data_IF_598990553590
#
_entry.id   IF_598990553590
#
_cell.length_a   1.000
_cell.length_b   1.000
_cell.length_c   1.000
_cell.angle_alpha   90.00
_cell.angle_beta   90.00
_cell.angle_gamma   90.00
#
_symmetry.space_group_name_H-M   'P 1'
#
loop_
_entity.id
_entity.type
_entity.pdbx_description
1 polymer ?
#
# COMPACT_ATOMS: atom_id res chain seq x y z
N UNK A 1 15.93 -19.86 3.35
CA UNK A 1 15.77 -19.82 4.74
C UNK A 1 15.01 -18.91 5.54
N UNK A 2 14.04 -19.81 5.71
CA UNK A 2 12.82 -19.08 6.68
C UNK A 2 13.03 -19.13 8.07
N UNK A 3 13.03 -17.87 8.49
CA UNK A 3 13.34 -17.27 9.62
C UNK A 3 12.11 -17.14 10.47
N UNK A 4 11.98 -17.71 11.49
CA UNK A 4 10.56 -18.00 12.36
C UNK A 4 11.30 -17.56 13.41
N UNK A 5 10.69 -15.95 13.81
CA UNK A 5 11.33 -15.02 14.85
C UNK A 5 9.72 -14.80 15.95
N UNK A 6 9.79 -15.24 16.53
CA UNK A 6 8.82 -15.30 17.94
C UNK A 6 9.76 -14.65 19.15
N UNK A 7 9.45 -13.78 19.58
CA UNK A 7 9.54 -12.44 20.23
C UNK A 7 9.14 -12.55 21.42
N UNK A 8 8.21 -13.61 21.65
CA UNK A 8 7.32 -13.76 23.09
C UNK A 8 7.33 -15.34 23.53
N UNK A 9 8.04 -15.44 24.80
CA UNK A 9 8.06 -16.18 25.93
C UNK A 9 6.93 -15.52 26.76
N UNK A 10 5.69 -15.96 26.14
CA UNK A 10 4.60 -15.66 27.60
C UNK A 10 4.66 -16.39 28.45
N UNK A 11 4.83 -16.80 29.66
CA UNK A 11 4.25 -17.64 30.65
C UNK A 11 3.52 -18.13 30.31
N UNK A 12 3.22 -19.77 30.39
CA UNK A 12 1.74 -20.36 30.11
C UNK A 12 1.88 -21.19 31.14
N UNK A 13 0.83 -19.98 32.00
CA UNK A 13 0.32 -20.86 33.52
C UNK A 13 -0.86 -21.54 33.48
N UNK A 14 -1.33 -22.97 33.84
CA UNK A 14 -1.66 -23.97 33.24
C UNK A 14 -3.49 -23.76 33.25
N UNK A 15 -4.46 -24.81 32.71
CA UNK A 15 -5.47 -25.46 32.78
C UNK A 15 -6.53 -24.11 32.24
N UNK A 16 -7.40 -24.81 31.29
CA UNK A 16 -7.94 -26.11 31.20
C UNK A 16 -8.88 -25.70 29.66
N UNK A 17 -9.69 -27.26 29.35
CA UNK A 17 -9.91 -27.54 27.83
C UNK A 17 -11.13 -27.45 27.59
N UNK A 18 -11.16 -27.83 25.93
CA UNK A 18 -12.74 -27.47 24.92
C UNK A 18 -13.34 -26.31 25.40
N UNK A 19 -13.89 -26.11 24.48
CA UNK A 19 -15.15 -25.80 23.48
C UNK A 19 -15.23 -25.19 22.56
N UNK A 20 -15.73 -25.94 21.25
CA UNK A 20 -16.11 -25.98 19.82
C UNK A 20 -17.02 -25.05 20.12
N UNK A 21 -17.66 -23.90 19.33
CA UNK A 21 -18.25 -22.95 19.38
C UNK A 21 -18.60 -22.58 17.79
N UNK A 22 -19.42 -23.06 17.24
CA UNK A 22 -20.28 -22.76 15.87
C UNK A 22 -21.18 -21.84 16.04
N UNK A 23 -20.38 -20.80 15.46
CA UNK A 23 -21.70 -19.61 15.91
C UNK A 23 -21.41 -18.60 14.63
N UNK A 24 -22.25 -18.11 13.51
CA UNK A 24 -22.33 -17.50 12.73
C UNK A 24 -23.30 -16.21 13.13
N UNK A 25 -22.32 -14.63 12.12
CA UNK A 25 -22.70 -13.67 11.86
C UNK A 25 -23.10 -12.90 13.23
N UNK A 26 -21.83 -12.27 13.50
CA UNK A 26 -21.94 -10.64 14.10
C UNK A 26 -21.58 -9.99 13.57
N UNK A 27 -21.86 -8.69 13.29
CA UNK A 27 -21.65 -7.50 12.35
C UNK A 27 -20.25 -6.83 13.02
N UNK A 28 -19.54 -6.54 12.08
CA UNK A 28 -18.01 -6.48 11.82
C UNK A 28 -17.84 -4.99 12.59
N UNK A 29 -17.50 -4.95 14.18
CA UNK A 29 -16.69 -4.28 14.75
C UNK A 29 -16.04 -4.91 15.30
N UNK A 30 -14.72 -5.09 14.07
CA UNK A 30 -13.65 -6.20 14.30
C UNK A 30 -12.73 -5.00 14.95
N UNK A 31 -12.43 -4.87 16.63
CA UNK A 31 -11.58 -4.73 17.27
C UNK A 31 -10.30 -4.99 16.39
N UNK A 32 -9.15 -4.42 15.44
CA UNK A 32 -8.52 -4.83 15.29
C UNK A 32 -7.04 -4.72 15.86
N UNK A 33 -6.24 -5.75 16.47
CA UNK A 33 -5.47 -5.58 17.72
C UNK A 33 -4.07 -6.18 16.49
N UNK A 34 -2.75 -5.46 17.11
CA UNK A 34 -1.31 -5.95 16.35
C UNK A 34 -0.07 -5.82 17.59
N UNK A 35 0.54 -6.47 17.20
CA UNK A 35 1.62 -6.70 17.99
C UNK A 35 2.46 -5.31 17.56
N UNK A 36 2.58 -4.29 18.86
CA UNK A 36 3.59 -3.13 18.84
C UNK A 36 4.84 -3.37 19.30
N UNK A 37 5.71 -2.77 18.61
CA UNK A 37 7.42 -2.80 18.45
C UNK A 37 7.70 -1.22 18.26
N UNK A 38 8.40 -0.97 18.89
CA UNK A 38 9.31 0.22 18.64
C UNK A 38 10.88 0.55 18.86
N UNK A 39 11.89 0.37 18.12
CA UNK A 39 13.37 -0.26 18.42
C UNK A 39 14.31 1.91 19.09
N UNK A 40 14.08 1.01 20.29
CA UNK A 40 15.10 2.87 20.27
C UNK A 40 16.41 2.78 20.37
N UNK A 41 17.47 2.88 20.21
CA UNK A 41 18.59 2.74 19.98
C UNK A 41 19.26 3.24 21.33
N UNK A 42 18.71 4.22 21.88
CA UNK A 42 19.31 4.90 23.09
C UNK A 42 19.38 4.06 24.26
N UNK A 43 20.79 3.68 24.96
CA UNK A 43 20.69 2.68 25.76
C UNK A 43 20.00 3.03 27.55
N UNK A 44 19.83 4.43 27.98
CA UNK A 44 19.00 4.79 28.70
C UNK A 44 17.51 4.38 28.71
N UNK A 45 17.30 5.08 27.63
CA UNK A 45 15.84 4.83 27.46
C UNK A 45 15.51 3.17 27.16
N UNK A 46 15.74 2.22 27.33
CA UNK A 46 16.01 0.42 27.65
C UNK A 46 15.81 0.42 28.80
N UNK A 47 16.84 0.80 29.89
CA UNK A 47 16.21 0.62 30.96
C UNK A 47 14.82 1.23 32.19
N UNK A 48 14.66 2.35 31.29
CA UNK A 48 13.31 3.26 31.69
C UNK A 48 12.27 2.57 31.40
N UNK A 49 12.31 2.13 30.07
CA UNK A 49 10.60 1.42 29.03
C UNK A 49 10.74 0.16 29.51
N UNK A 50 11.11 -0.60 30.13
CA UNK A 50 11.48 -1.99 29.82
C UNK A 50 9.77 -2.92 29.76
N UNK A 51 8.92 -2.04 30.07
CA UNK A 51 7.14 -2.78 30.10
C UNK A 51 6.60 -2.57 28.19
N UNK A 52 7.12 -0.82 27.77
CA UNK A 52 6.45 -0.63 26.52
C UNK A 52 6.81 -0.35 25.11
N UNK A 53 8.10 -1.44 24.97
CA UNK A 53 9.17 -1.56 24.27
C UNK A 53 8.38 -2.68 23.09
N UNK A 54 7.74 -3.63 23.58
CA UNK A 54 6.67 -4.36 23.39
C UNK A 54 5.33 -4.30 23.63
N UNK A 55 4.28 -4.76 23.06
CA UNK A 55 3.36 -5.01 23.29
C UNK A 55 1.99 -4.69 22.32
N UNK A 56 0.96 -5.00 22.77
CA UNK A 56 -0.43 -5.06 22.32
C UNK A 56 -1.21 -3.80 21.54
N UNK A 57 -1.05 -3.46 20.67
CA UNK A 57 -1.64 -1.99 20.32
C UNK A 57 -2.84 -2.26 19.70
N UNK A 58 -3.97 -1.51 20.10
CA UNK A 58 -5.23 -1.39 19.29
C UNK A 58 -5.57 -0.46 18.49
N UNK A 59 -5.97 -0.95 17.20
CA UNK A 59 -6.03 0.15 16.00
C UNK A 59 -7.08 0.72 16.00
N UNK A 60 -7.29 1.82 16.19
CA UNK A 60 -8.01 2.86 15.75
C UNK A 60 -8.94 3.37 14.74
N UNK A 61 -9.78 2.85 14.29
CA UNK A 61 -10.84 2.84 12.67
C UNK A 61 -11.60 3.99 12.78
N UNK A 62 -11.87 4.16 11.19
CA UNK A 62 -12.87 4.63 10.57
C UNK A 62 -14.02 3.46 10.22
N UNK A 63 -15.22 3.85 10.34
CA UNK A 63 -16.00 2.43 10.13
C UNK A 63 -15.87 2.24 8.54
N UNK A 64 -15.40 2.53 7.70
CA UNK A 64 -15.08 2.60 6.57
C UNK A 64 -14.09 2.80 5.57
N UNK A 65 -13.15 2.60 6.71
CA UNK A 65 -11.57 2.15 6.70
C UNK A 65 -11.16 0.86 7.12
N UNK A 66 -10.36 -0.04 6.09
CA UNK A 66 -9.88 -1.34 6.57
C UNK A 66 -8.26 -0.80 7.48
N UNK A 67 -8.35 -1.60 8.76
CA UNK A 67 -6.79 -1.74 9.20
C UNK A 67 -6.16 -2.97 9.01
N UNK A 68 -4.80 -2.77 8.84
CA UNK A 68 -3.93 -4.12 9.07
C UNK A 68 -2.96 -4.11 10.18
N UNK A 69 -2.02 -4.86 10.24
CA UNK A 69 -1.00 -4.87 11.01
C UNK A 69 0.31 -4.32 9.77
N UNK A 70 1.51 -4.25 10.37
CA UNK A 70 2.50 -4.45 9.38
C UNK A 70 3.87 -4.63 10.59
N UNK A 71 4.76 -5.62 9.81
CA UNK A 71 6.39 -5.54 10.20
C UNK A 71 7.12 -4.86 9.67
N UNK A 72 8.20 -4.36 10.01
CA UNK A 72 9.66 -4.21 9.27
C UNK A 72 11.06 -4.39 10.26
N UNK A 73 11.46 -4.75 9.52
CA UNK A 73 13.18 -5.48 10.12
C UNK A 73 14.16 -4.83 8.87
N UNK A 74 15.21 -5.47 9.59
CA UNK A 74 16.91 -5.16 8.76
C UNK A 74 17.35 -6.79 8.73
N UNK A 75 17.74 -7.10 8.01
CA UNK A 75 18.89 -8.30 8.00
C UNK A 75 20.10 -7.59 7.96
N UNK A 76 20.89 -7.38 8.86
CA UNK A 76 22.14 -7.34 8.94
C UNK A 76 23.22 -9.05 8.91
N UNK A 77 24.04 -9.33 8.02
CA UNK A 77 24.72 -10.04 7.97
C UNK A 77 23.99 -11.58 8.25
N UNK A 78 22.88 -11.99 8.12
CA UNK A 78 22.04 -12.80 8.57
C UNK A 78 21.18 -12.65 10.20
N UNK A 79 21.46 -11.71 10.59
CA UNK A 79 20.80 -11.18 11.80
C UNK A 79 20.07 -10.40 11.93
N UNK A 80 18.62 -10.58 12.18
CA UNK A 80 17.18 -10.11 11.69
C UNK A 80 17.54 -9.35 13.00
N UNK A 81 16.94 -7.95 12.53
CA UNK A 81 16.83 -6.65 13.75
C UNK A 81 15.24 -6.16 13.34
N UNK A 82 14.22 -6.38 14.26
CA UNK A 82 13.62 -5.47 13.96
C UNK A 82 13.46 -3.95 14.59
N UNK A 83 12.43 -3.22 13.26
CA UNK A 83 12.72 -1.98 13.76
C UNK A 83 11.52 -1.62 14.03
N UNK A 84 10.66 -2.20 13.69
CA UNK A 84 8.93 -1.49 13.92
C UNK A 84 7.85 -2.59 13.93
N UNK A 85 6.99 -2.64 14.45
CA UNK A 85 5.42 -3.39 14.46
C UNK A 85 4.54 -2.52 15.14
N UNK A 86 3.08 -2.71 14.35
CA UNK A 86 2.09 -2.07 14.67
C UNK A 86 0.92 -2.18 14.03
N UNK A 87 0.11 -1.26 13.91
CA UNK A 87 -0.74 -0.94 12.95
C UNK A 87 -0.61 0.18 12.00
N UNK A 88 -1.33 -0.39 10.46
CA UNK A 88 -1.10 0.15 9.29
C UNK A 88 -2.70 0.40 8.81
N UNK A 89 -2.66 1.70 8.23
CA UNK A 89 -4.02 2.71 7.66
C UNK A 89 -4.23 1.50 6.61
N UNK A 90 -5.50 1.70 5.93
CA UNK A 90 -6.09 1.08 4.52
C UNK A 90 -5.04 0.92 3.39
N UNK A 91 -4.67 -0.06 2.59
CA UNK A 91 -3.36 -0.52 1.77
C UNK A 91 -4.04 -1.64 1.13
N UNK A 92 -4.15 -0.98 0.10
CA UNK A 92 -4.70 -2.53 -0.78
C UNK A 92 -3.37 -3.39 -1.11
N UNK A 93 -2.50 -3.44 -1.02
CA UNK A 93 -1.31 -4.00 -0.61
C UNK A 93 -2.01 -5.25 0.31
N UNK A 94 -2.51 -5.05 1.53
CA UNK A 94 -2.49 -5.71 2.45
C UNK A 94 -3.86 -6.39 2.55
N UNK A 95 -4.57 -6.45 1.97
CA UNK A 95 -6.03 -6.57 1.17
C UNK A 95 -5.88 -8.54 1.31
N UNK A 96 -6.78 -9.05 2.15
CA UNK A 96 -7.14 -10.61 2.54
C UNK A 96 -5.91 -11.28 2.63
N UNK A 97 -4.72 -10.36 3.10
CA UNK A 97 -3.41 -10.98 3.33
C UNK A 97 -3.27 -11.58 4.88
N UNK A 98 -3.26 -13.07 4.84
CA UNK A 98 -3.59 -13.59 6.14
C UNK A 98 -1.98 -13.58 7.31
N UNK A 99 -1.38 -13.79 6.36
CA UNK A 99 0.28 -13.62 6.58
C UNK A 99 0.77 -12.58 6.43
N UNK A 100 2.11 -11.85 7.21
CA UNK A 100 2.53 -11.19 7.24
C UNK A 100 4.02 -11.70 6.46
N UNK A 101 4.06 -11.34 5.19
CA UNK A 101 4.84 -11.93 4.45
C UNK A 101 5.74 -10.73 2.95
N UNK A 102 7.19 -10.81 3.29
CA UNK A 102 7.96 -9.95 2.30
C UNK A 102 8.52 -10.52 1.21
N UNK A 103 8.15 -9.83 -0.03
CA UNK A 103 8.21 -10.85 -0.98
C UNK A 103 9.47 -10.18 -2.12
N UNK A 104 9.69 -9.22 -1.70
CA UNK A 104 10.90 -7.86 -2.67
C UNK A 104 12.26 -8.74 -2.92
N UNK A 105 12.54 -8.56 -3.66
CA UNK A 105 14.35 -9.26 -3.52
C UNK A 105 15.07 -8.49 -3.36
N UNK A 106 16.61 -8.76 -1.97
CA UNK A 106 16.92 -8.18 -0.94
C UNK A 106 17.18 -6.69 -0.91
N UNK A 107 15.68 -6.36 0.00
CA UNK A 107 15.57 -4.83 0.23
C UNK A 107 16.63 -4.62 1.55
N UNK A 108 16.75 -3.61 1.73
CA UNK A 108 17.68 -2.99 2.62
C UNK A 108 16.95 -2.78 3.97
N UNK A 109 15.35 -2.80 3.71
CA UNK A 109 14.63 -2.52 5.24
C UNK A 109 13.22 -3.27 4.53
N UNK A 110 13.01 -4.09 4.95
CA UNK A 110 12.41 -5.74 4.80
C UNK A 110 10.68 -4.86 5.66
N UNK A 111 9.60 -5.47 4.87
CA UNK A 111 8.30 -4.89 4.84
C UNK A 111 7.29 -5.74 4.77
N UNK A 112 6.22 -5.96 5.77
CA UNK A 112 5.41 -6.74 5.56
C UNK A 112 3.94 -6.16 6.17
N UNK A 113 2.85 -6.44 5.54
CA UNK A 113 1.40 -6.45 5.72
C UNK A 113 0.33 -7.21 6.10
N UNK A 114 -0.75 -7.22 7.36
CA UNK A 114 -1.63 -8.16 7.10
C UNK A 114 -3.12 -7.48 7.67
N UNK A 115 -4.12 -8.46 7.68
CA UNK A 115 -5.42 -8.30 7.73
C UNK A 115 -5.57 -9.69 8.81
N UNK A 116 -6.06 -8.84 10.15
CA UNK A 116 -6.88 -10.25 11.02
C UNK A 116 -5.82 -9.98 12.76
N UNK A 117 -6.39 -9.94 13.65
CA UNK A 117 -5.80 -10.21 14.63
C UNK A 117 -4.27 -10.38 15.36
N UNK A 118 -3.41 -9.63 15.52
CA UNK A 118 -1.72 -10.13 16.20
C UNK A 118 -1.05 -10.83 14.80
N UNK A 119 -1.85 -10.93 13.76
CA UNK A 119 -1.12 -11.36 12.16
C UNK A 119 0.42 -10.88 11.84
N UNK A 120 0.71 -9.39 12.58
CA UNK A 120 2.10 -8.90 12.52
C UNK A 120 3.02 -9.88 13.63
N UNK A 121 2.30 -10.72 14.44
CA UNK A 121 3.50 -11.43 14.93
C UNK A 121 4.82 -12.31 14.54
N UNK A 122 4.27 -13.09 13.50
CA UNK A 122 5.41 -13.44 12.58
C UNK A 122 5.23 -13.00 11.46
N UNK A 123 6.24 -12.86 10.89
CA UNK A 123 6.80 -12.38 9.71
C UNK A 123 7.89 -12.95 8.54
N UNK A 124 7.64 -13.04 7.75
CA UNK A 124 8.76 -13.95 6.47
C UNK A 124 8.77 -13.53 5.47
N UNK A 125 10.34 -13.89 5.21
CA UNK A 125 10.59 -12.85 3.99
C UNK A 125 10.92 -14.71 2.70
N UNK A 126 10.03 -14.41 1.91
CA UNK A 126 9.89 -15.67 0.82
C UNK A 126 10.13 -14.62 -0.74
N UNK A 127 11.05 -14.26 -1.20
CA UNK A 127 11.36 -13.58 -2.52
C UNK A 127 10.96 -14.35 -3.14
N UNK A 128 9.95 -13.61 -4.30
CA UNK A 128 9.59 -14.25 -5.29
C UNK A 128 10.43 -14.61 -6.69
N UNK A 129 10.76 -16.00 -6.47
CA UNK A 129 11.83 -16.75 -7.62
C UNK A 129 11.20 -16.38 -8.54
N UNK A 130 10.38 -15.85 -8.93
CA UNK A 130 9.62 -15.72 -10.31
C UNK A 130 10.81 -14.85 -11.36
N UNK A 131 11.33 -14.12 -10.57
CA UNK A 131 12.01 -13.87 -11.73
C UNK A 131 13.60 -14.28 -12.44
N UNK A 132 13.16 -15.77 -11.96
CA UNK A 132 14.39 -16.85 -12.84
C UNK A 132 13.03 -17.52 -14.09
N UNK A 133 13.62 -17.03 -15.15
CA UNK A 133 12.98 -17.54 -16.23
C UNK A 133 11.04 -16.67 -16.33
N UNK A 134 11.58 -15.46 -16.87
CA UNK A 134 10.24 -15.19 -17.90
C UNK A 134 10.45 -15.32 -19.15
N UNK A 135 11.02 -16.64 -19.71
CA UNK A 135 10.81 -16.72 -20.96
C UNK A 135 9.64 -17.55 -21.36
N UNK A 136 8.24 -17.39 -21.94
CA UNK A 136 7.40 -18.64 -22.13
C UNK A 136 6.23 -18.19 -21.43
N UNK A 137 5.18 -17.39 -22.21
CA UNK A 137 3.71 -17.72 -22.02
C UNK A 137 2.89 -17.93 -20.69
N UNK A 138 2.22 -16.35 -19.78
CA UNK A 138 0.92 -16.33 -19.64
C UNK A 138 0.74 -14.73 -19.35
N UNK A 139 0.11 -14.28 -19.74
CA UNK A 139 -0.16 -12.91 -19.03
C UNK A 139 -0.81 -12.50 -17.77
N UNK A 140 -0.13 -12.76 -17.06
CA UNK A 140 -1.28 -11.71 -15.84
C UNK A 140 -0.72 -10.54 -15.61
N UNK A 141 -2.16 -8.76 -16.21
CA UNK A 141 -1.61 -8.22 -16.32
C UNK A 141 -1.56 -7.29 -14.99
N UNK A 142 0.12 -7.44 -14.93
CA UNK A 142 0.77 -6.41 -14.37
C UNK A 142 0.49 -5.26 -15.91
N UNK A 143 -0.23 -4.42 -15.44
CA UNK A 143 -0.80 -2.82 -16.02
C UNK A 143 0.46 -2.12 -15.76
N UNK A 144 1.56 -1.65 -17.02
CA UNK A 144 2.58 -1.40 -17.13
C UNK A 144 2.07 0.24 -16.67
N UNK A 145 3.20 1.12 -16.57
CA UNK A 145 2.76 2.61 -16.55
C UNK A 145 2.43 3.42 -18.03
N UNK A 146 1.56 2.80 -18.35
CA UNK A 146 0.82 3.54 -19.73
C UNK A 146 -0.34 3.86 -19.73
N UNK A 147 -0.74 4.06 -18.36
CA UNK A 147 -1.62 4.97 -18.19
C UNK A 147 -1.38 6.31 -18.04
N UNK A 148 -0.34 6.22 -17.35
CA UNK A 148 0.27 7.66 -17.00
C UNK A 148 1.09 7.78 -18.20
N UNK A 149 1.31 7.61 -19.40
CA UNK A 149 1.98 7.61 -20.61
C UNK A 149 0.76 8.09 -21.39
N UNK A 150 -0.21 7.32 -21.52
CA UNK A 150 -1.03 7.63 -22.13
C UNK A 150 -1.94 9.07 -21.91
N UNK A 151 -2.08 8.98 -20.28
CA UNK A 151 -2.28 11.03 -20.49
C UNK A 151 -1.43 12.16 -20.40
N UNK A 152 -0.12 11.54 -20.92
CA UNK A 152 0.50 12.42 -21.27
C UNK A 152 0.57 12.88 -22.34
N UNK A 153 0.13 11.39 -22.82
CA UNK A 153 0.23 11.86 -24.74
C UNK A 153 -1.30 12.09 -25.53
N UNK A 154 -2.03 11.88 -24.62
CA UNK A 154 -3.71 12.07 -24.76
C UNK A 154 -3.81 13.56 -24.89
N UNK A 155 -3.74 13.79 -23.46
CA UNK A 155 -3.63 15.47 -22.63
C UNK A 155 -3.37 16.59 -24.07
N UNK A 156 -2.07 16.54 -24.67
CA UNK A 156 -1.37 17.63 -25.76
C UNK A 156 -2.02 17.33 -26.63
N UNK A 157 -2.92 15.86 -27.55
CA UNK A 157 -3.47 15.65 -28.87
C UNK A 157 -4.89 16.68 -28.46
N UNK A 158 -5.77 16.39 -27.51
CA UNK A 158 -6.97 16.98 -27.08
C UNK A 158 -6.44 18.27 -27.02
N UNK A 159 -5.59 18.62 -26.52
CA UNK A 159 -5.73 20.43 -26.41
C UNK A 159 -5.24 21.20 -27.25
N UNK A 160 -4.19 20.42 -28.42
CA UNK A 160 -4.15 21.27 -29.55
C UNK A 160 -4.84 21.07 -30.51
N UNK A 161 -6.14 20.34 -30.82
CA UNK A 161 -7.26 19.86 -31.22
C UNK A 161 -8.06 20.64 -31.10
N UNK A 162 -8.46 21.40 -29.78
CA UNK A 162 -9.47 22.29 -29.26
C UNK A 162 -9.15 23.62 -29.87
N UNK A 163 -7.52 24.18 -29.82
CA UNK A 163 -7.19 24.98 -30.36
C UNK A 163 -7.10 25.48 -31.79
N UNK A 164 -7.35 24.22 -32.35
CA UNK A 164 -7.33 24.22 -34.02
C UNK A 164 -9.38 24.58 -34.35
N UNK A 165 -10.05 23.85 -33.74
CA UNK A 165 -11.39 24.04 -33.94
C UNK A 165 -11.97 25.26 -33.15
N UNK A 166 -11.35 25.86 -32.11
CA UNK A 166 -11.36 27.94 -31.53
C UNK A 166 -11.02 28.68 -32.49
N UNK A 167 -9.91 28.60 -33.19
CA UNK A 167 -9.43 28.99 -34.45
C UNK A 167 -10.10 29.21 -35.43
N UNK A 168 -10.92 27.96 -35.82
CA UNK A 168 -11.67 27.62 -36.92
C UNK A 168 -12.83 28.72 -36.92
N UNK A 169 -13.26 27.75 -35.65
CA UNK A 169 -14.53 28.58 -34.80
C UNK A 169 -14.67 30.22 -34.97
N UNK A 170 -13.66 30.93 -34.69
CA UNK A 170 -13.11 32.08 -34.50
C UNK A 170 -13.21 32.62 -35.98
N UNK A 171 -12.27 32.18 -37.01
CA UNK A 171 -12.30 32.57 -38.13
C UNK A 171 -13.73 32.36 -38.98
N UNK A 172 -14.76 31.56 -38.88
CA UNK A 172 -15.46 31.70 -39.38
C UNK A 172 -16.44 32.94 -38.78
N UNK A 173 -16.62 32.85 -37.77
CA UNK A 173 -17.59 33.95 -36.75
C UNK A 173 -17.14 35.56 -37.34
N UNK A 174 -15.91 35.43 -37.62
CA UNK A 174 -15.21 37.26 -37.97
C UNK A 174 -14.99 37.04 -39.17
N UNK A 175 -14.61 36.14 -40.10
CA UNK A 175 -15.37 36.62 -41.48
C UNK A 175 -16.95 36.80 -42.26
N UNK A 176 -17.76 36.84 -41.27
CA UNK A 176 -18.80 37.13 -41.07
C UNK A 176 -18.90 39.03 -41.09
N UNK A 177 -17.83 39.42 -40.87
CA UNK A 177 -18.13 40.79 -40.02
C UNK A 177 -16.94 41.87 -41.03
N UNK A 178 -16.82 41.53 -42.04
CA UNK A 178 -16.19 42.56 -43.01
C UNK A 178 -17.85 43.23 -44.17
N UNK A 179 -17.64 44.29 -43.19
CA UNK A 179 -19.06 44.80 -44.55
C UNK A 179 -18.26 45.76 -45.59
N UNK A 180 -18.61 45.47 -47.04
CA UNK A 180 -18.74 45.88 -48.08
C UNK A 180 -18.15 47.18 -47.76
N UNK A 181 -16.93 48.21 -47.88
CA UNK A 181 -16.70 49.60 -47.92
C UNK A 181 -16.74 49.65 -49.67
N UNK A 182 -18.48 49.86 -49.70
CA UNK A 182 -18.63 50.17 -51.07
C UNK A 182 -17.75 51.46 -51.57
N UNK A 183 -16.82 51.28 -52.64
CA UNK A 183 -16.75 52.47 -52.88
C UNK A 183 -17.03 53.37 -54.30
N UNK A 184 -17.61 54.67 -54.32
CA UNK A 184 -18.45 55.05 -54.96
C UNK A 184 -17.99 55.44 -55.90
N UNK A 185 -17.78 54.79 -57.37
CA UNK A 185 -17.71 55.35 -58.96
C UNK A 185 -18.47 57.14 -59.07
N UNK A 186 -17.34 57.55 -59.04
CA UNK A 186 -17.55 58.99 -59.33
C UNK A 186 -17.38 58.71 -61.07
N UNK A 187 -18.54 59.86 -61.79
CA UNK A 187 -18.74 59.63 -63.13
C UNK A 187 -18.18 61.45 -63.32
#
# INVERSE_FOLDING_TARGET
>A
MIYYINPFTVKQDFLSPYLYFSGAILGRTETQECVHYNYNPNPAAIQENRGNRSGIETCAGEKDKRRHCFATWRNVSGIVDIVKQGCWLDDHNCYDSTECVEKKESPDVFFCCCEGNMCNDKFVYTPDNTQAVQTTSNPVTQKPPVFTTLMYSLVPIIGITAIILFSFWMYRHHKLAYPLVLVPTQV
#
